data_IF_842702803523
#
_entry.id   IF_842702803523
#
_cell.length_a   1.000
_cell.length_b   1.000
_cell.length_c   1.000
_cell.angle_alpha   90.00
_cell.angle_beta   90.00
_cell.angle_gamma   90.00
#
_symmetry.space_group_name_H-M   'P 1'
#
loop_
_entity.id
_entity.type
_entity.pdbx_description
1 polymer ?
#
# COMPACT_ATOMS: atom_id res chain seq x y z
N UNK A 1 -4.07 8.33 -18.92
CA UNK A 1 -2.93 8.54 -19.71
C UNK A 1 -2.86 8.88 -21.34
N UNK A 2 -2.25 10.31 -21.45
CA UNK A 2 -2.04 11.01 -22.57
C UNK A 2 -0.87 11.02 -23.46
N UNK A 3 -1.22 9.55 -23.83
CA UNK A 3 0.29 9.40 -25.07
C UNK A 3 -0.33 9.72 -26.35
N UNK A 4 0.30 9.59 -27.32
CA UNK A 4 0.48 10.04 -28.88
C UNK A 4 -0.01 8.73 -29.49
N UNK A 5 -1.40 8.24 -29.76
CA UNK A 5 -1.19 6.73 -30.26
C UNK A 5 -1.00 6.79 -31.59
N UNK A 6 -0.04 7.63 -32.56
CA UNK A 6 0.70 7.63 -33.79
C UNK A 6 1.87 7.06 -33.42
N UNK A 7 2.62 7.55 -32.23
CA UNK A 7 4.35 7.04 -32.16
C UNK A 7 4.55 5.98 -31.54
N UNK A 8 5.62 5.17 -32.05
CA UNK A 8 6.02 3.97 -31.24
C UNK A 8 6.22 4.24 -29.57
N UNK A 9 6.25 3.69 -28.92
CA UNK A 9 7.09 3.57 -27.75
C UNK A 9 8.25 4.24 -27.55
N UNK A 10 9.04 3.59 -28.37
CA UNK A 10 10.19 4.41 -28.26
C UNK A 10 10.57 5.72 -28.72
N UNK A 11 9.44 6.35 -29.68
CA UNK A 11 9.56 7.76 -30.03
C UNK A 11 9.12 8.50 -29.28
N UNK A 12 7.57 7.95 -28.46
CA UNK A 12 7.32 8.93 -27.52
C UNK A 12 7.74 9.27 -26.18
N UNK A 13 8.73 8.12 -25.98
CA UNK A 13 9.69 8.21 -24.92
C UNK A 13 11.04 9.52 -25.16
N UNK A 14 11.12 9.18 -26.74
CA UNK A 14 12.03 9.89 -27.06
C UNK A 14 11.88 11.61 -27.08
N UNK A 15 10.66 12.09 -27.29
CA UNK A 15 9.49 12.74 -27.72
C UNK A 15 9.71 13.64 -26.06
N UNK A 16 9.48 12.65 -25.01
CA UNK A 16 9.39 13.57 -23.79
C UNK A 16 10.93 13.89 -23.70
N UNK A 17 11.61 13.17 -23.72
CA UNK A 17 13.09 12.57 -23.36
C UNK A 17 13.85 14.21 -23.72
N UNK A 18 13.45 14.65 -24.84
CA UNK A 18 13.56 16.10 -25.96
C UNK A 18 13.24 17.48 -25.13
N UNK A 19 12.25 17.10 -24.33
CA UNK A 19 11.42 18.18 -23.86
C UNK A 19 12.47 18.61 -22.09
N UNK A 20 12.94 17.28 -21.58
CA UNK A 20 13.81 17.29 -20.52
C UNK A 20 14.77 17.47 -20.81
N UNK A 21 15.59 17.53 -21.31
CA UNK A 21 17.07 17.99 -22.25
C UNK A 21 17.77 16.59 -22.75
N UNK A 22 17.17 15.61 -22.87
CA UNK A 22 17.84 14.26 -23.60
C UNK A 22 17.52 13.71 -23.02
N UNK A 23 17.58 12.11 -23.43
CA UNK A 23 17.32 10.78 -23.58
C UNK A 23 18.51 9.81 -23.10
N UNK A 24 18.58 8.89 -21.91
CA UNK A 24 19.42 7.90 -21.54
C UNK A 24 18.68 6.98 -22.08
N UNK A 25 19.11 6.54 -23.04
CA UNK A 25 18.28 4.84 -23.09
C UNK A 25 18.99 3.79 -22.79
N UNK A 26 20.68 4.07 -22.26
CA UNK A 26 21.17 2.53 -21.42
C UNK A 26 19.75 2.62 -19.90
N UNK A 27 19.41 3.64 -19.57
CA UNK A 27 18.96 4.08 -18.51
C UNK A 27 17.09 3.29 -18.31
N UNK A 28 16.62 3.82 -20.00
CA UNK A 28 15.48 3.50 -20.39
C UNK A 28 15.38 1.94 -20.46
N UNK A 29 16.51 0.97 -21.51
CA UNK A 29 15.88 -0.03 -21.88
C UNK A 29 16.50 -1.25 -20.01
N UNK A 30 16.75 -0.87 -19.39
CA UNK A 30 16.84 -1.23 -18.01
C UNK A 30 15.74 -1.21 -17.49
N UNK A 31 14.53 0.18 -17.46
CA UNK A 31 13.01 0.37 -17.16
C UNK A 31 12.90 -0.53 -18.06
N UNK A 32 12.74 -0.69 -19.25
CA UNK A 32 12.13 -1.35 -20.54
C UNK A 32 11.88 -2.86 -20.13
N UNK A 33 13.37 -3.62 -18.96
CA UNK A 33 13.56 -4.69 -19.31
C UNK A 33 12.94 -5.23 -17.77
N UNK A 34 12.84 -4.16 -17.30
CA UNK A 34 12.41 -4.86 -15.95
C UNK A 34 11.08 -4.70 -16.01
N UNK A 35 10.34 -3.45 -16.48
CA UNK A 35 8.58 -3.72 -16.45
C UNK A 35 8.04 -4.09 -17.80
N UNK A 36 8.88 -5.31 -18.71
CA UNK A 36 8.57 -6.01 -19.55
C UNK A 36 7.59 -5.14 -20.63
N UNK A 37 8.46 -3.99 -20.97
CA UNK A 37 7.86 -3.44 -21.65
C UNK A 37 7.96 -3.44 -23.53
N UNK A 38 6.99 -3.19 -24.61
CA UNK A 38 7.09 -3.77 -25.96
C UNK A 38 7.58 -1.65 -25.83
N UNK A 39 8.12 -1.44 -26.66
CA UNK A 39 8.72 0.02 -27.26
C UNK A 39 8.66 -0.26 -28.61
N UNK A 40 8.51 -1.09 -29.50
CA UNK A 40 8.20 -1.35 -31.48
C UNK A 40 7.14 -0.46 -31.55
N UNK A 41 6.25 -1.15 -31.06
CA UNK A 41 4.50 -0.89 -31.66
C UNK A 41 4.17 0.55 -31.56
N UNK A 42 3.00 1.01 -32.06
CA UNK A 42 2.60 2.19 -32.02
C UNK A 42 1.66 2.04 -30.55
N UNK A 43 1.77 3.14 -29.75
CA UNK A 43 0.79 3.32 -28.43
C UNK A 43 -0.61 3.36 -28.96
N UNK A 44 -0.97 3.42 -29.85
CA UNK A 44 -2.38 2.94 -30.11
C UNK A 44 -2.77 1.49 -30.14
N UNK A 45 -1.33 0.73 -30.64
CA UNK A 45 -1.62 -0.77 -31.09
C UNK A 45 -1.72 -1.96 -29.90
N UNK A 46 -0.84 -0.76 -28.49
CA UNK A 46 -0.73 -1.59 -27.13
C UNK A 46 -1.44 -2.44 -25.93
N UNK A 47 -1.29 -2.94 -26.25
CA UNK A 47 -2.23 -3.40 -24.65
C UNK A 47 -2.81 -2.30 -23.64
N UNK A 48 -3.43 -2.59 -22.83
CA UNK A 48 -3.75 -1.15 -22.07
C UNK A 48 -2.60 -0.87 -21.07
N UNK A 49 -2.11 -2.13 -20.60
CA UNK A 49 -0.88 -2.35 -19.50
C UNK A 49 0.17 -2.18 -20.22
N UNK A 50 0.36 -2.23 -21.39
CA UNK A 50 2.11 -2.03 -22.13
C UNK A 50 1.69 -0.73 -22.14
N UNK A 51 0.99 0.20 -22.39
CA UNK A 51 0.58 1.63 -22.60
C UNK A 51 0.72 1.82 -21.03
N UNK A 52 0.47 1.34 -20.08
CA UNK A 52 0.36 1.89 -18.48
C UNK A 52 2.08 2.20 -18.75
N UNK A 53 2.59 0.39 -19.00
CA UNK A 53 4.27 0.66 -18.89
C UNK A 53 5.34 1.66 -19.60
N UNK A 54 4.84 1.89 -20.87
CA UNK A 54 5.69 3.13 -21.43
C UNK A 54 5.21 4.42 -20.93
N UNK A 55 4.12 4.80 -19.87
CA UNK A 55 3.70 5.69 -19.20
C UNK A 55 4.29 5.95 -18.13
N UNK A 56 4.36 4.33 -17.22
CA UNK A 56 5.55 4.20 -15.89
C UNK A 56 7.20 4.98 -16.51
N UNK A 57 7.45 4.15 -17.46
CA UNK A 57 8.75 4.46 -17.82
C UNK A 57 9.06 5.79 -18.31
N UNK A 58 7.95 6.37 -18.82
CA UNK A 58 8.44 8.17 -18.90
C UNK A 58 8.46 8.93 -18.54
N UNK A 59 7.85 8.75 -16.94
CA UNK A 59 7.58 8.87 -15.51
C UNK A 59 9.16 9.19 -14.77
N UNK A 60 9.36 7.63 -14.91
CA UNK A 60 10.65 7.29 -14.42
C UNK A 60 12.37 7.80 -14.93
N UNK A 61 12.21 7.51 -16.47
CA UNK A 61 13.19 7.85 -17.35
C UNK A 61 14.11 9.12 -16.65
N UNK A 62 13.36 10.54 -16.29
CA UNK A 62 13.99 11.39 -15.74
C UNK A 62 15.09 11.87 -14.48
N UNK A 63 14.59 10.15 -13.35
CA UNK A 63 14.78 10.70 -12.40
C UNK A 63 14.30 12.03 -11.81
N UNK A 64 12.71 12.04 -11.79
CA UNK A 64 12.68 13.27 -11.03
C UNK A 64 13.04 13.22 -9.25
N UNK A 65 12.77 14.63 -8.56
CA UNK A 65 13.12 14.51 -7.68
C UNK A 65 12.01 14.53 -6.83
N UNK A 66 10.95 14.38 -7.42
CA UNK A 66 9.36 14.46 -6.95
C UNK A 66 8.67 13.60 -7.98
N UNK A 67 8.17 12.58 -8.02
CA UNK A 67 7.01 11.77 -8.39
C UNK A 67 5.71 11.13 -8.01
N UNK A 68 4.57 12.28 -9.10
CA UNK A 68 3.22 12.13 -8.99
C UNK A 68 2.71 11.45 -9.84
N UNK A 69 1.87 10.34 -9.03
CA UNK A 69 1.03 9.53 -10.34
C UNK A 69 -0.15 9.00 -9.50
N UNK A 70 -1.04 8.30 -10.57
CA UNK A 70 -2.56 8.65 -10.17
C UNK A 70 -2.36 6.79 -10.74
N UNK A 71 -2.99 5.90 -9.46
CA UNK A 71 -3.60 4.93 -9.87
C UNK A 71 -2.33 4.22 -10.75
N UNK A 72 -1.29 3.95 -10.99
CA UNK A 72 0.07 4.09 -11.47
C UNK A 72 -0.15 2.44 -11.85
N UNK A 73 -0.72 1.42 -10.72
CA UNK A 73 -0.65 -0.27 -11.01
C UNK A 73 -1.38 -0.92 -12.09
N UNK A 74 -2.67 -0.06 -12.22
CA UNK A 74 -3.87 -0.24 -13.15
C UNK A 74 -3.50 -0.89 -14.73
N UNK A 75 -3.92 -1.98 -14.75
CA UNK A 75 -3.51 -3.04 -16.30
C UNK A 75 -2.45 -3.64 -16.05
N UNK A 76 -1.53 -3.31 -14.93
CA UNK A 76 -0.23 -3.97 -14.49
C UNK A 76 -0.89 -5.03 -14.16
N UNK A 77 0.08 -6.58 -14.83
CA UNK A 77 -0.12 -8.36 -14.37
C UNK A 77 0.80 -7.92 -12.85
N UNK A 78 0.21 -9.27 -11.90
CA UNK A 78 1.05 -8.88 -10.96
C UNK A 78 2.28 -9.32 -10.98
N UNK A 79 3.37 -9.82 -11.71
CA UNK A 79 4.79 -9.65 -11.78
C UNK A 79 5.04 -8.59 -11.78
N UNK A 80 4.63 -7.85 -12.85
CA UNK A 80 4.95 -6.61 -13.17
C UNK A 80 4.40 -5.36 -12.31
N UNK A 81 3.87 -5.54 -11.44
CA UNK A 81 3.36 -4.60 -10.20
C UNK A 81 4.63 -4.77 -8.82
N UNK A 82 4.98 -6.09 -8.97
CA UNK A 82 5.93 -6.56 -7.65
C UNK A 82 7.01 -5.63 -8.23
N UNK A 83 7.91 -5.77 -9.10
CA UNK A 83 8.45 -5.26 -10.02
C UNK A 83 8.72 -3.92 -10.12
N UNK A 84 7.72 -2.96 -10.28
CA UNK A 84 7.05 -1.53 -9.84
C UNK A 84 7.13 -1.18 -8.62
N UNK A 85 6.82 -2.01 -7.87
CA UNK A 85 6.96 -1.58 -6.35
C UNK A 85 7.96 -1.43 -5.69
N UNK A 86 9.13 -2.25 -6.37
CA UNK A 86 10.17 -2.05 -6.02
C UNK A 86 11.10 -1.19 -6.58
N UNK A 87 10.78 -1.01 -7.71
CA UNK A 87 11.43 0.06 -8.19
C UNK A 87 10.81 1.69 -7.73
N UNK A 88 9.86 1.79 -6.77
CA UNK A 88 9.33 2.95 -6.41
C UNK A 88 9.62 2.88 -4.91
N UNK A 89 10.39 1.60 -4.31
CA UNK A 89 11.25 1.92 -2.87
C UNK A 89 12.30 1.89 -3.31
N UNK A 90 13.02 1.73 -4.63
CA UNK A 90 14.84 1.86 -4.46
C UNK A 90 14.75 3.48 -4.79
N UNK A 91 13.58 4.03 -5.90
CA UNK A 91 12.93 5.88 -5.88
C UNK A 91 13.49 6.65 -4.58
N UNK A 92 12.76 6.15 -3.80
CA UNK A 92 12.53 6.86 -2.38
C UNK A 92 13.62 6.36 -1.60
N UNK A 93 14.34 5.18 -1.65
CA UNK A 93 15.50 4.93 -0.88
C UNK A 93 16.89 5.67 -1.83
N UNK A 94 16.86 6.33 -2.61
CA UNK A 94 17.72 7.32 -3.15
C UNK A 94 17.47 9.01 -2.92
N UNK A 95 16.49 9.10 -1.99
CA UNK A 95 15.69 10.35 -1.39
C UNK A 95 15.42 11.04 -2.17
N UNK A 96 14.71 10.42 -3.39
CA UNK A 96 13.41 11.35 -4.14
C UNK A 96 12.35 11.02 -3.65
N UNK A 97 11.06 11.90 -3.74
CA UNK A 97 9.77 11.24 -3.06
C UNK A 97 9.08 11.08 -4.04
N UNK A 98 8.45 9.86 -3.52
CA UNK A 98 7.06 9.10 -4.25
C UNK A 98 5.82 9.31 -3.54
N UNK A 99 4.59 10.28 -4.65
CA UNK A 99 3.54 10.44 -4.01
C UNK A 99 2.58 9.63 -5.69
N UNK A 100 1.67 9.08 -4.66
CA UNK A 100 0.85 7.84 -5.43
C UNK A 100 -0.72 7.88 -4.94
N UNK A 101 -1.31 7.71 -5.79
CA UNK A 101 -2.89 7.00 -5.56
C UNK A 101 -2.68 6.02 -5.55
N UNK A 102 -3.87 5.57 -4.55
CA UNK A 102 -4.57 3.89 -5.20
C UNK A 102 -5.52 3.51 -4.52
N UNK A 103 -6.78 2.89 -5.04
CA UNK A 103 -7.87 2.48 -4.07
C UNK A 103 -7.73 1.26 -3.63
N UNK A 104 -6.41 0.42 -3.48
CA UNK A 104 -6.04 -0.58 -3.56
C UNK A 104 -4.74 -0.44 -2.20
N UNK A 105 -5.91 -0.85 -0.87
CA UNK A 105 -5.01 -0.54 0.25
C UNK A 105 -3.62 -1.68 0.97
N UNK A 106 -4.00 -2.53 0.22
CA UNK A 106 -2.84 -3.77 0.36
C UNK A 106 -1.36 -3.23 -0.93
N UNK A 107 -1.62 -2.91 -1.80
CA UNK A 107 -0.48 -2.24 -2.68
C UNK A 107 -0.10 -1.03 -1.71
N UNK A 108 -0.94 0.24 -0.97
CA UNK A 108 -0.32 1.17 -0.38
C UNK A 108 0.63 0.83 1.07
N UNK A 109 0.19 -0.46 1.47
CA UNK A 109 1.25 -0.88 2.82
C UNK A 109 2.26 -1.71 2.51
N UNK A 110 2.23 -2.09 1.15
CA UNK A 110 3.52 -2.74 0.27
C UNK A 110 4.92 -1.48 -0.03
N UNK A 111 4.48 -0.25 -0.27
CA UNK A 111 4.84 0.39 -0.69
C UNK A 111 4.95 2.09 -0.24
N UNK A 112 4.49 2.40 0.22
CA UNK A 112 4.15 3.64 0.91
C UNK A 112 4.59 3.56 2.52
N UNK A 113 5.53 4.75 2.93
CA UNK A 113 5.64 5.07 4.67
C UNK A 113 4.65 5.38 4.88
N UNK A 114 3.86 6.75 4.46
CA UNK A 114 2.80 7.14 4.95
C UNK A 114 2.24 7.25 4.54
N UNK A 115 0.46 7.12 4.75
CA UNK A 115 -0.85 7.00 3.56
C UNK A 115 -1.55 8.59 4.37
N UNK A 116 -2.22 9.29 3.61
CA UNK A 116 -3.24 10.29 3.60
C UNK A 116 -4.67 9.52 3.47
N UNK A 117 -5.31 9.59 3.85
CA UNK A 117 -6.88 9.34 3.97
C UNK A 117 -7.84 10.26 3.55
N UNK A 118 -8.43 10.31 2.23
CA UNK A 118 -9.45 11.68 2.04
C UNK A 118 -10.61 10.92 1.52
N UNK A 119 -11.59 11.61 2.34
CA UNK A 119 -13.13 11.34 2.01
C UNK A 119 -13.89 12.46 1.41
N UNK A 120 -14.81 12.39 1.16
CA UNK A 120 -15.66 13.36 0.50
C UNK A 120 -14.63 14.97 0.10
N UNK A 121 -13.24 14.60 -0.55
CA UNK A 121 -12.77 15.26 -0.98
C UNK A 121 -12.21 16.56 0.21
N UNK A 122 -11.98 15.88 1.67
CA UNK A 122 -10.94 16.35 2.47
C UNK A 122 -10.36 15.37 3.45
N UNK A 123 -9.01 15.46 3.74
CA UNK A 123 -7.94 14.74 4.46
C UNK A 123 -8.30 14.34 5.62
N UNK A 124 -8.88 13.52 5.73
CA UNK A 124 -9.03 12.72 7.53
C UNK A 124 -7.79 12.77 8.34
N UNK A 125 -6.99 11.77 7.54
CA UNK A 125 -5.93 11.52 8.54
C UNK A 125 -4.51 11.61 7.45
N UNK A 126 -3.52 11.33 8.83
CA UNK A 126 -1.94 11.32 7.78
C UNK A 126 -1.52 10.55 8.81
N UNK A 127 -1.22 8.97 8.35
CA UNK A 127 -0.75 8.26 9.15
C UNK A 127 0.42 7.60 8.64
N UNK A 128 1.78 7.07 9.84
CA UNK A 128 2.72 5.84 8.78
C UNK A 128 2.59 4.48 8.57
N UNK A 129 2.48 3.83 7.76
CA UNK A 129 2.40 3.00 7.56
C UNK A 129 2.57 1.64 8.51
N UNK A 130 3.88 2.04 9.12
CA UNK A 130 4.45 1.30 10.04
C UNK A 130 3.75 1.20 11.54
N UNK A 131 3.20 2.24 11.77
CA UNK A 131 2.55 2.25 13.34
C UNK A 131 1.05 1.61 13.38
N UNK A 132 0.63 1.54 11.87
CA UNK A 132 -0.23 0.95 11.15
C UNK A 132 -0.36 -0.70 11.50
N UNK A 133 0.88 -0.74 10.85
CA UNK A 133 1.14 -2.22 11.00
C UNK A 133 1.52 -2.78 12.47
N UNK A 134 2.21 -2.04 13.13
CA UNK A 134 2.27 -2.81 14.62
C UNK A 134 0.82 -2.81 15.09
N UNK A 135 -0.37 -2.16 14.75
CA UNK A 135 -1.56 -2.89 14.98
C UNK A 135 -1.79 -4.32 14.79
N UNK A 136 -2.95 -5.06 15.99
CA UNK A 136 -2.94 -6.89 15.60
C UNK A 136 -4.60 -6.94 15.65
N UNK A 137 -4.93 -7.67 14.85
CA UNK A 137 -5.89 -7.94 15.41
C UNK A 137 -5.56 -9.60 16.07
N UNK A 138 -6.06 -9.87 17.46
CA UNK A 138 -5.71 -10.79 18.36
C UNK A 138 -7.43 -11.49 18.58
N UNK A 139 -7.64 -12.66 18.49
CA UNK A 139 -8.63 -13.34 18.78
C UNK A 139 -7.73 -14.18 19.50
N UNK A 140 -9.01 -14.48 20.71
CA UNK A 140 -8.89 -15.55 22.26
C UNK A 140 -9.72 -16.08 22.35
N UNK A 141 -9.86 -17.73 22.31
CA UNK A 141 -10.53 -18.27 22.69
C UNK A 141 -10.46 -18.60 24.19
N UNK A 142 -11.17 -18.69 24.97
CA UNK A 142 -11.21 -18.67 26.74
C UNK A 142 -11.75 -19.87 27.21
N UNK A 143 -11.36 -19.93 28.22
CA UNK A 143 -11.82 -21.43 29.18
C UNK A 143 -13.19 -21.16 29.71
N UNK A 144 -13.81 -19.90 29.58
CA UNK A 144 -15.27 -19.40 30.38
C UNK A 144 -15.75 -18.05 29.51
N UNK A 145 -16.80 -17.84 29.66
CA UNK A 145 -17.25 -16.97 29.04
C UNK A 145 -16.64 -15.46 29.76
N UNK A 146 -16.74 -14.62 28.82
CA UNK A 146 -16.22 -13.58 29.45
C UNK A 146 -17.01 -12.12 28.63
N UNK A 147 -16.49 -10.80 29.27
CA UNK A 147 -17.72 -9.75 29.11
C UNK A 147 -16.46 -8.83 28.31
N UNK A 148 -16.79 -7.65 27.53
CA UNK A 148 -16.00 -6.59 26.85
C UNK A 148 -15.35 -5.55 28.11
N UNK A 149 -16.07 -5.47 29.04
CA UNK A 149 -15.15 -4.89 29.89
C UNK A 149 -13.93 -5.52 30.79
N UNK A 150 -13.40 -6.69 30.43
CA UNK A 150 -12.75 -7.56 31.24
C UNK A 150 -11.02 -6.72 30.84
N UNK A 151 -11.51 -6.79 29.01
CA UNK A 151 -10.00 -6.32 28.21
C UNK A 151 -10.01 -4.68 27.92
N UNK A 152 -11.18 -3.64 28.03
CA UNK A 152 -11.05 -2.31 28.10
C UNK A 152 -9.86 -1.93 29.02
N UNK A 153 -9.79 -2.46 30.03
CA UNK A 153 -8.80 -1.67 31.44
C UNK A 153 -7.07 -2.53 30.65
N UNK A 154 -6.96 -3.26 29.66
CA UNK A 154 -5.86 -3.21 28.99
C UNK A 154 -5.25 -2.50 28.47
N UNK A 155 -4.04 -1.81 28.47
CA UNK A 155 -2.93 -0.84 27.68
C UNK A 155 -2.65 -1.44 26.20
N UNK A 156 -2.89 -0.77 25.66
CA UNK A 156 -3.44 -1.27 24.07
C UNK A 156 -4.28 -2.01 23.58
N UNK A 157 -5.00 -2.17 24.25
CA UNK A 157 -6.48 -2.56 23.61
C UNK A 157 -7.53 -2.06 23.24
N UNK A 158 -8.11 -1.97 21.94
CA UNK A 158 -9.01 -0.97 21.32
C UNK A 158 -10.27 -1.94 20.87
N UNK A 159 -11.10 -1.82 20.27
CA UNK A 159 -12.32 -2.11 19.57
C UNK A 159 -12.38 -3.65 20.20
N UNK A 160 -12.37 -4.07 21.14
CA UNK A 160 -13.23 -5.39 21.82
C UNK A 160 -14.67 -5.56 21.96
N UNK A 161 -14.42 -6.86 21.14
CA UNK A 161 -15.85 -7.28 20.98
C UNK A 161 -15.57 -9.23 21.57
N UNK A 162 -16.54 -9.29 22.44
CA UNK A 162 -16.87 -10.89 23.08
C UNK A 162 -18.05 -11.41 22.63
N UNK A 163 -18.03 -12.70 21.80
CA UNK A 163 -18.54 -13.39 22.35
C UNK A 163 -18.70 -15.16 22.75
N UNK A 164 -19.60 -14.68 24.17
CA UNK A 164 -19.16 -16.01 24.45
C UNK A 164 -18.27 -16.14 25.20
N UNK A 165 -17.40 -17.33 24.85
CA UNK A 165 -15.89 -17.50 25.66
C UNK A 165 -14.82 -16.94 24.17
N UNK A 166 -15.24 -16.25 23.76
CA UNK A 166 -14.27 -15.47 22.35
C UNK A 166 -14.15 -14.09 22.25
N UNK A 167 -13.25 -13.60 22.60
CA UNK A 167 -12.74 -12.31 22.51
C UNK A 167 -12.12 -11.77 21.67
N UNK A 168 -11.98 -10.82 20.30
CA UNK A 168 -11.48 -10.24 19.28
C UNK A 168 -11.33 -8.76 20.01
N UNK A 169 -10.19 -8.55 19.61
CA UNK A 169 -9.66 -7.16 19.79
C UNK A 169 -8.82 -6.56 19.03
N UNK A 170 -8.42 -5.26 18.35
CA UNK A 170 -7.26 -4.65 17.83
C UNK A 170 -6.25 -4.65 19.39
N UNK A 171 -4.47 -5.12 18.99
CA UNK A 171 -4.10 -4.68 20.24
C UNK A 171 -2.52 -3.53 19.36
N UNK A 172 -2.22 -2.97 20.23
CA UNK A 172 -0.83 -1.78 19.71
C UNK A 172 0.12 -2.19 20.54
N UNK A 173 0.05 -3.24 21.19
CA UNK A 173 1.14 -3.80 22.52
C UNK A 173 2.32 -4.91 21.95
N UNK A 174 3.25 -5.18 22.92
CA UNK A 174 3.45 -6.49 22.65
C UNK A 174 2.61 -7.60 23.42
N UNK A 175 2.57 -8.79 22.28
CA UNK A 175 1.75 -10.08 22.60
C UNK A 175 1.76 -10.40 24.14
N UNK A 176 3.08 -10.55 24.45
CA UNK A 176 2.94 -10.72 26.27
C UNK A 176 2.57 -10.23 26.73
N UNK A 177 2.43 -8.69 26.88
CA UNK A 177 1.78 -8.16 27.93
C UNK A 177 0.49 -8.09 28.32
N UNK A 178 -0.28 -8.62 26.88
CA UNK A 178 -1.57 -8.83 26.65
C UNK A 178 -1.85 -10.48 27.26
N UNK A 179 -1.06 -11.11 26.96
CA UNK A 179 -1.40 -12.65 27.16
C UNK A 179 -0.73 -12.45 28.76
N UNK A 180 -0.48 -12.18 29.40
CA UNK A 180 -0.14 -11.54 31.08
C UNK A 180 -1.24 -11.22 31.94
N UNK A 181 -2.00 -10.05 30.91
CA UNK A 181 -3.01 -9.43 31.77
C UNK A 181 -4.29 -10.17 31.46
N UNK A 182 -4.49 -10.88 30.04
CA UNK A 182 -5.65 -12.03 30.40
C UNK A 182 -5.31 -13.19 31.36
N UNK A 183 -3.68 -13.64 30.85
CA UNK A 183 -3.78 -14.99 31.89
C UNK A 183 -4.40 -14.64 33.86
N UNK A 184 -4.10 -13.61 33.94
CA UNK A 184 -4.06 -13.39 35.16
C UNK A 184 -6.15 -13.48 35.59
N UNK A 185 -6.51 -14.07 34.83
CA UNK A 185 -8.19 -14.11 34.89
C UNK A 185 -8.54 -15.07 34.35
N UNK A 186 -8.46 -15.57 33.52
CA UNK A 186 -8.69 -16.63 32.47
C UNK A 186 -7.53 -17.55 31.73
N UNK A 187 -8.22 -18.72 31.36
CA UNK A 187 -7.10 -19.28 30.81
C UNK A 187 -7.68 -19.87 29.57
N UNK A 188 -6.54 -19.54 28.54
CA UNK A 188 -6.22 -19.43 27.05
C UNK A 188 -6.49 -20.77 26.36
N UNK A 189 -7.50 -21.35 25.67
CA UNK A 189 -7.77 -22.23 25.29
C UNK A 189 -7.05 -22.15 23.83
N UNK A 190 -7.27 -21.11 22.70
CA UNK A 190 -6.47 -21.15 21.59
C UNK A 190 -6.27 -19.72 21.51
N UNK A 191 -5.17 -19.34 20.44
CA UNK A 191 -5.02 -17.80 20.23
C UNK A 191 -4.91 -17.68 18.83
N UNK A 192 -5.48 -16.68 18.14
CA UNK A 192 -4.87 -16.35 16.96
C UNK A 192 -4.48 -14.92 16.49
N UNK A 193 -3.63 -14.62 16.20
CA UNK A 193 -2.96 -13.34 15.83
C UNK A 193 -2.52 -13.05 14.39
N UNK A 194 -3.05 -11.96 13.87
CA UNK A 194 -2.77 -11.39 12.49
C UNK A 194 -2.25 -10.24 12.45
N UNK A 195 -1.65 -9.21 11.61
CA UNK A 195 -1.72 -7.85 11.57
C UNK A 195 -2.80 -7.33 10.99
N UNK A 196 -3.28 -6.17 11.81
CA UNK A 196 -4.58 -5.32 11.04
C UNK A 196 -4.17 -5.22 9.59
N UNK A 197 -5.70 -5.57 8.83
CA UNK A 197 -5.68 -4.82 7.65
C UNK A 197 -5.82 -3.84 7.28
N UNK A 198 -5.23 -2.56 6.46
CA UNK A 198 -5.05 -1.40 6.34
C UNK A 198 -7.41 -1.09 5.85
N UNK A 199 -7.84 -2.09 5.45
CA UNK A 199 -9.16 -1.88 5.25
C UNK A 199 -9.99 -2.13 6.55
N UNK A 200 -9.31 -1.95 7.57
CA UNK A 200 -10.00 -3.03 8.57
C UNK A 200 -10.08 -1.26 9.17
N UNK A 201 -8.74 -0.89 9.48
CA UNK A 201 -7.92 0.49 10.27
C UNK A 201 -9.00 1.36 9.10
N UNK A 202 -9.31 1.23 8.44
CA UNK A 202 -10.08 2.88 7.17
C UNK A 202 -10.92 2.32 7.21
N UNK A 203 -11.89 1.18 7.75
CA UNK A 203 -13.12 1.38 7.96
C UNK A 203 -13.40 2.23 9.03
N UNK A 204 -12.70 2.16 10.38
CA UNK A 204 -12.75 2.50 12.11
C UNK A 204 -12.69 3.73 11.65
N UNK A 205 -11.79 4.47 10.84
CA UNK A 205 -12.38 5.92 10.41
C UNK A 205 -13.25 6.24 9.45
N UNK A 206 -14.24 5.50 9.17
CA UNK A 206 -15.16 6.00 8.28
C UNK A 206 -16.43 5.45 9.38
N UNK A 207 -16.18 4.63 10.28
CA UNK A 207 -17.58 4.97 11.81
C UNK A 207 -16.82 5.56 12.68
N UNK A 208 -15.99 6.20 12.92
CA UNK A 208 -16.38 7.35 13.95
C UNK A 208 -16.69 8.77 13.83
N UNK A 209 -17.03 8.54 12.71
CA UNK A 209 -17.64 10.02 12.09
C UNK A 209 -18.80 10.03 11.60
N UNK A 210 -19.20 8.83 11.78
CA UNK A 210 -21.03 8.93 10.99
C UNK A 210 -22.13 8.98 11.90
#
# INVERSE_FOLDING_TARGET
LALYPKLTGAQTLRFFGRLHGGVDWPYINQLRERLDANLSKRVGELSTGNRQKVGLIAALMHQPELLIMDEPNTGLDPLVQHEFHQMLRETAAEGRTVFLSSHTLSEVQRVADRVGIIRRGQLVAIENVADLRAMRRVELVLDRDAEPHDFTGIPGAHDVTVHENTAQLAFDGELGSLLHAVTATYGIVDLASRDADLEEIFLAFYEEQA
#
